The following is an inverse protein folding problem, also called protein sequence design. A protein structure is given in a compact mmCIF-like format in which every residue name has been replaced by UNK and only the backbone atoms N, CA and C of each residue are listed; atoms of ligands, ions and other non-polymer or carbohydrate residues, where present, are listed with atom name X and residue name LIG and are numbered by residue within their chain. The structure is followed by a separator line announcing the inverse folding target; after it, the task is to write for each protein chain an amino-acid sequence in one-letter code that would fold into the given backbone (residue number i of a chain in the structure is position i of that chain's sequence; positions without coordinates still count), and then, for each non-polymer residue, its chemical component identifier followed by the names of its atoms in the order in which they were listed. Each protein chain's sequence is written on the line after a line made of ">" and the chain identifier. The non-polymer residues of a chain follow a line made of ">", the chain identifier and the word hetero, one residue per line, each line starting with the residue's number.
data_IF_630502353603
#
_entry.id   IF_630502353603
#
_cell.length_a   1.000
_cell.length_b   1.000
_cell.length_c   1.000
_cell.angle_alpha   90.00
_cell.angle_beta   90.00
_cell.angle_gamma   90.00
#
_symmetry.space_group_name_H-M   'P 1'
#
loop_
_entity.id
_entity.type
_entity.pdbx_description
1 polymer ?
#
# COMPACT_ATOMS: atom_id res chain seq x y z
N UNK A 1 22.97 19.13 -72.68
CA UNK A 1 23.09 20.61 -72.00
C UNK A 1 21.62 20.88 -71.71
N UNK A 2 20.52 20.61 -71.70
CA UNK A 2 19.39 21.21 -71.30
C UNK A 2 18.84 20.73 -69.92
N UNK A 3 19.29 19.58 -70.00
CA UNK A 3 18.71 19.50 -67.85
C UNK A 3 19.85 19.77 -66.87
N UNK A 4 21.20 20.18 -67.14
CA UNK A 4 21.79 21.42 -66.26
C UNK A 4 20.99 22.30 -65.87
N UNK A 5 20.72 23.49 -66.81
CA UNK A 5 19.68 24.62 -67.11
C UNK A 5 18.32 24.64 -65.85
N UNK A 6 17.68 23.40 -65.76
CA UNK A 6 17.10 23.25 -65.13
C UNK A 6 16.90 23.25 -63.80
N UNK A 7 18.27 22.41 -63.32
CA UNK A 7 18.23 21.79 -62.14
C UNK A 7 18.93 23.39 -61.42
N UNK A 8 19.88 24.04 -62.51
CA UNK A 8 19.83 25.01 -61.35
C UNK A 8 18.66 26.44 -61.85
N UNK A 9 18.23 26.89 -62.27
CA UNK A 9 16.80 27.47 -62.49
C UNK A 9 15.98 26.78 -60.75
N UNK A 10 15.69 26.16 -60.77
CA UNK A 10 15.05 24.96 -59.37
C UNK A 10 15.91 25.51 -58.33
N UNK A 11 17.27 25.29 -57.99
CA UNK A 11 17.93 25.66 -56.91
C UNK A 11 17.86 27.12 -56.89
N UNK A 12 17.86 28.10 -57.80
CA UNK A 12 17.86 29.72 -57.64
C UNK A 12 16.61 30.05 -56.97
N UNK A 13 15.43 29.52 -57.53
CA UNK A 13 13.94 29.61 -57.22
C UNK A 13 13.67 29.63 -55.99
N UNK A 14 14.26 28.90 -55.18
CA UNK A 14 14.41 27.82 -53.87
C UNK A 14 15.11 29.06 -52.86
N UNK A 15 16.27 29.38 -53.33
CA UNK A 15 17.33 30.42 -52.56
C UNK A 15 16.59 31.46 -52.60
N UNK A 16 15.98 32.08 -53.46
CA UNK A 16 15.29 33.36 -53.85
C UNK A 16 13.75 33.22 -52.83
N UNK A 17 12.61 32.38 -52.75
CA UNK A 17 12.16 31.96 -51.70
C UNK A 17 12.56 32.19 -50.20
N UNK A 18 13.81 31.62 -49.78
CA UNK A 18 13.60 31.38 -48.56
C UNK A 18 14.36 32.52 -48.24
N UNK A 19 15.36 33.15 -48.62
CA UNK A 19 15.70 35.03 -48.83
C UNK A 19 14.70 35.49 -48.68
N UNK A 20 13.29 35.70 -49.08
CA UNK A 20 12.03 36.27 -49.20
C UNK A 20 11.68 36.43 -47.62
N UNK A 21 11.39 34.95 -47.39
CA UNK A 21 10.71 34.03 -46.09
C UNK A 21 11.65 34.82 -44.77
N UNK A 22 12.80 34.71 -45.37
CA UNK A 22 13.84 35.26 -43.97
C UNK A 22 13.41 36.83 -43.94
N UNK A 23 13.85 37.71 -45.30
CA UNK A 23 13.43 39.25 -44.94
C UNK A 23 12.41 39.49 -43.99
N UNK A 24 11.46 38.80 -44.64
CA UNK A 24 10.09 38.77 -43.71
C UNK A 24 10.06 38.53 -42.42
N UNK A 25 10.55 37.98 -42.07
CA UNK A 25 11.12 37.19 -40.51
C UNK A 25 12.17 38.52 -39.18
N UNK A 26 12.97 39.20 -40.47
CA UNK A 26 13.64 40.11 -39.76
C UNK A 26 13.02 41.54 -39.83
N UNK A 27 12.01 41.62 -40.17
CA UNK A 27 11.04 42.38 -40.59
C UNK A 27 9.66 42.06 -38.94
N UNK A 28 10.02 41.62 -38.13
CA UNK A 28 8.90 41.21 -37.43
C UNK A 28 9.83 42.21 -36.16
N UNK A 29 8.85 42.61 -35.61
CA UNK A 29 8.41 44.09 -34.51
C UNK A 29 9.92 43.01 -33.50
N UNK A 30 10.99 43.60 -33.20
CA UNK A 30 11.50 43.15 -32.01
C UNK A 30 11.20 43.64 -30.79
N UNK A 31 10.55 44.84 -30.66
CA UNK A 31 10.02 44.75 -29.47
C UNK A 31 8.57 44.07 -28.89
N UNK A 32 8.13 43.69 -30.43
CA UNK A 32 6.49 42.62 -29.61
C UNK A 32 7.18 41.38 -29.76
N UNK A 33 8.72 40.89 -30.35
CA UNK A 33 8.87 39.67 -29.36
C UNK A 33 9.47 39.11 -28.07
N UNK A 34 10.17 40.77 -28.25
CA UNK A 34 10.52 40.86 -26.42
C UNK A 34 9.34 40.86 -25.80
N UNK A 35 8.40 41.62 -25.98
CA UNK A 35 7.20 41.09 -25.20
C UNK A 35 6.08 39.80 -25.28
N UNK A 36 6.49 39.05 -26.49
CA UNK A 36 5.81 37.98 -26.61
C UNK A 36 7.06 36.98 -25.51
N UNK A 37 8.19 37.09 -25.41
CA UNK A 37 8.97 36.04 -24.59
C UNK A 37 8.97 36.38 -23.25
N UNK A 38 8.47 38.05 -23.07
CA UNK A 38 8.56 37.85 -21.32
C UNK A 38 7.36 37.51 -20.89
N UNK A 39 5.89 37.31 -21.63
CA UNK A 39 5.02 37.03 -21.10
C UNK A 39 5.23 35.03 -21.22
N UNK A 40 5.68 34.62 -22.12
CA UNK A 40 5.78 33.15 -21.97
C UNK A 40 6.83 32.84 -20.90
N UNK A 41 7.85 33.62 -20.65
CA UNK A 41 8.56 33.54 -19.17
C UNK A 41 7.56 33.38 -17.79
N UNK A 42 6.87 34.32 -18.00
CA UNK A 42 5.85 34.66 -16.38
C UNK A 42 4.77 33.50 -16.82
N UNK A 43 4.15 33.40 -18.35
CA UNK A 43 3.54 31.58 -17.98
C UNK A 43 3.99 30.61 -17.50
N UNK A 44 5.13 30.33 -17.87
CA UNK A 44 5.99 29.43 -17.52
C UNK A 44 6.20 28.96 -15.93
N UNK A 45 6.77 30.10 -15.50
CA UNK A 45 6.76 30.60 -14.19
C UNK A 45 5.69 30.15 -13.47
N UNK A 46 4.19 30.47 -13.93
CA UNK A 46 3.25 30.50 -13.30
C UNK A 46 2.80 28.76 -13.40
N UNK A 47 3.07 28.07 -14.10
CA UNK A 47 3.05 26.84 -14.60
C UNK A 47 3.84 26.09 -13.61
N UNK A 48 4.92 26.46 -13.30
CA UNK A 48 5.59 25.38 -12.47
C UNK A 48 5.64 25.82 -11.08
N UNK A 49 4.93 27.09 -10.59
CA UNK A 49 4.29 27.17 -9.32
C UNK A 49 3.32 26.43 -9.01
N UNK A 50 2.15 26.12 -9.82
CA UNK A 50 0.98 25.40 -9.38
C UNK A 50 1.58 23.55 -9.58
N UNK A 51 2.56 23.45 -10.43
CA UNK A 51 2.93 22.21 -10.64
C UNK A 51 3.79 21.83 -8.58
N UNK A 52 4.86 23.00 -8.95
CA UNK A 52 5.00 22.62 -7.21
C UNK A 52 4.00 22.18 -6.37
N UNK A 53 3.20 23.31 -5.98
CA UNK A 53 2.00 22.93 -5.08
C UNK A 53 1.32 21.76 -5.51
N UNK A 54 1.03 21.14 -6.74
CA UNK A 54 0.62 19.95 -6.78
C UNK A 54 1.00 18.60 -6.75
N UNK A 55 2.48 19.14 -6.60
CA UNK A 55 3.42 18.04 -6.38
C UNK A 55 3.50 17.80 -4.76
N UNK A 56 4.17 19.22 -4.14
CA UNK A 56 3.36 19.67 -2.63
C UNK A 56 2.33 18.85 -2.16
N UNK A 57 1.00 18.59 -2.60
CA UNK A 57 0.04 17.50 -2.34
C UNK A 57 -0.19 16.48 -2.38
N UNK A 58 1.06 16.03 -3.00
CA UNK A 58 1.17 14.37 -3.43
C UNK A 58 1.91 13.85 -2.36
N UNK A 59 2.90 14.29 -2.42
CA UNK A 59 4.58 14.26 -0.95
C UNK A 59 3.78 14.22 0.48
N UNK A 60 2.94 15.35 0.50
CA UNK A 60 2.06 15.18 1.53
C UNK A 60 1.01 13.93 1.95
N UNK A 61 0.55 13.18 0.95
CA UNK A 61 -0.37 12.24 1.10
C UNK A 61 0.54 10.81 2.06
N UNK A 62 1.96 10.62 1.57
CA UNK A 62 2.65 9.83 2.02
C UNK A 62 3.25 9.64 3.29
N UNK A 63 3.48 10.80 3.76
CA UNK A 63 3.40 11.15 5.18
C UNK A 63 2.30 12.67 6.24
N UNK A 64 1.10 11.32 5.88
CA UNK A 64 0.81 11.18 6.66
C UNK A 64 0.01 10.16 7.44
N UNK A 65 1.57 9.84 8.02
CA UNK A 65 1.86 8.65 9.21
C UNK A 65 0.92 10.05 10.11
N UNK A 66 -0.40 9.53 10.13
CA UNK A 66 -1.04 9.70 11.28
C UNK A 66 0.46 9.68 12.64
N UNK A 67 0.86 10.61 13.32
CA UNK A 67 1.04 10.49 14.28
C UNK A 67 0.04 10.21 15.75
N UNK A 68 -0.25 8.97 15.52
CA UNK A 68 -1.34 8.21 16.34
C UNK A 68 -0.15 8.53 17.13
N UNK A 69 -1.05 9.32 18.36
CA UNK A 69 -0.20 9.21 19.60
C UNK A 69 -0.63 7.93 20.32
N UNK A 70 0.24 6.92 20.10
CA UNK A 70 0.04 5.42 20.49
C UNK A 70 0.03 5.52 22.07
N UNK A 71 -1.00 4.82 22.09
CA UNK A 71 -0.54 4.45 23.65
C UNK A 71 0.27 3.71 24.24
N UNK A 72 1.42 4.32 24.84
CA UNK A 72 2.44 3.71 24.92
C UNK A 72 2.21 1.93 26.05
N UNK A 73 1.72 1.13 25.28
CA UNK A 73 1.40 -0.22 26.33
C UNK A 73 2.93 -0.52 26.24
N UNK A 74 3.56 -0.36 27.17
CA UNK A 74 5.02 -0.86 27.18
C UNK A 74 4.87 -2.99 27.84
N UNK A 75 3.79 -2.76 29.02
CA UNK A 75 3.13 -3.70 29.47
C UNK A 75 2.72 -5.12 28.19
N UNK A 76 1.59 -4.96 27.65
CA UNK A 76 0.80 -5.41 27.06
C UNK A 76 2.32 -6.03 25.72
N UNK A 77 3.00 -5.19 25.20
CA UNK A 77 4.68 -5.31 24.42
C UNK A 77 5.10 -6.16 24.72
N UNK A 78 5.44 -6.10 26.40
CA UNK A 78 6.48 -7.47 27.16
C UNK A 78 6.05 -8.55 26.97
N UNK A 79 4.58 -8.57 27.70
CA UNK A 79 4.10 -9.50 27.35
C UNK A 79 3.52 -10.47 26.08
N UNK A 80 3.29 -10.10 25.06
CA UNK A 80 3.36 -10.35 23.51
C UNK A 80 4.66 -10.92 23.06
N UNK A 81 5.70 -10.19 23.53
CA UNK A 81 7.19 -10.59 22.67
C UNK A 81 7.72 -11.69 24.36
N UNK A 82 7.20 -12.04 25.13
CA UNK A 82 7.64 -13.41 25.75
C UNK A 82 7.02 -14.37 25.26
N UNK A 83 5.49 -14.12 25.37
CA UNK A 83 4.34 -15.31 24.23
C UNK A 83 5.33 -15.92 22.75
N UNK A 84 5.80 -14.21 22.16
CA UNK A 84 5.92 -14.95 20.39
C UNK A 84 7.21 -15.11 20.50
N UNK A 85 7.93 -15.39 21.53
CA UNK A 85 10.01 -15.39 21.69
C UNK A 85 9.86 -16.51 20.68
N UNK A 86 11.00 -16.04 19.32
CA UNK A 86 11.31 -17.07 18.33
C UNK A 86 10.86 -17.70 17.74
N UNK A 87 9.24 -17.14 17.33
CA UNK A 87 8.52 -17.35 16.12
C UNK A 87 8.57 -15.97 15.30
N UNK A 88 8.37 -15.98 14.28
CA UNK A 88 7.85 -15.18 13.04
C UNK A 88 7.72 -13.97 13.82
N UNK A 89 5.94 -14.09 14.31
CA UNK A 89 5.02 -13.25 14.47
C UNK A 89 5.81 -11.88 15.10
N UNK A 90 7.26 -12.78 16.08
CA UNK A 90 8.51 -11.46 17.23
C UNK A 90 8.38 -10.36 16.63
N UNK A 91 8.64 -10.07 14.82
CA UNK A 91 9.08 -8.78 14.16
C UNK A 91 7.61 -8.11 13.72
N UNK A 92 6.63 -8.37 14.14
CA UNK A 92 5.54 -7.72 14.01
C UNK A 92 5.08 -7.34 15.51
N UNK A 93 5.23 -7.91 16.68
CA UNK A 93 5.22 -7.29 17.89
C UNK A 93 4.85 -5.23 18.30
N UNK A 94 5.97 -5.26 17.50
CA UNK A 94 6.10 -3.96 17.71
C UNK A 94 4.79 -2.75 17.12
N UNK A 95 4.10 -3.94 15.90
CA UNK A 95 2.77 -3.27 15.12
C UNK A 95 1.80 -3.33 16.09
N UNK A 96 1.19 -4.91 16.58
CA UNK A 96 0.30 -5.42 17.09
C UNK A 96 0.20 -4.69 18.47
N UNK A 97 1.24 -4.45 19.31
CA UNK A 97 1.06 -3.97 20.58
C UNK A 97 0.63 -2.55 20.45
N UNK A 98 0.56 -2.12 19.63
CA UNK A 98 0.02 -0.30 18.71
C UNK A 98 -1.68 -0.54 18.67
N UNK A 99 -2.18 -1.96 18.86
CA UNK A 99 -3.20 -1.41 18.63
C UNK A 99 -4.22 -1.75 20.11
N UNK A 100 -5.63 -1.67 19.80
CA UNK A 100 -6.10 -1.90 20.93
C UNK A 100 -6.18 -2.70 21.18
N UNK A 101 -6.07 -3.25 22.97
CA UNK A 101 -5.92 -4.48 23.78
C UNK A 101 -6.79 -6.15 23.39
N UNK A 102 -7.74 -5.86 23.14
CA UNK A 102 -8.65 -6.81 22.44
C UNK A 102 -8.59 -7.25 20.75
N UNK A 103 -7.87 -5.97 19.63
CA UNK A 103 -7.45 -6.38 18.74
C UNK A 103 -6.33 -6.98 18.80
N UNK A 104 -5.18 -6.92 19.53
CA UNK A 104 -3.65 -7.31 19.64
C UNK A 104 -4.22 -8.87 20.11
N UNK A 105 -5.21 -8.71 21.18
CA UNK A 105 -5.23 -10.36 21.63
C UNK A 105 -6.28 -11.02 20.32
N UNK A 106 -6.58 -10.42 19.75
CA UNK A 106 -7.48 -11.69 18.30
C UNK A 106 -6.05 -11.83 17.15
N UNK A 107 -5.56 -10.38 17.17
CA UNK A 107 -4.53 -11.04 15.99
C UNK A 107 -3.08 -12.06 16.87
N UNK A 108 -3.04 -12.58 17.96
CA UNK A 108 -1.97 -13.41 18.43
C UNK A 108 -2.37 -15.02 18.49
N UNK A 109 -3.79 -14.29 19.01
CA UNK A 109 -4.37 -15.81 19.06
C UNK A 109 -4.68 -16.32 18.07
N UNK A 110 -5.45 -15.63 16.70
CA UNK A 110 -5.53 -16.31 15.25
C UNK A 110 -4.29 -16.62 15.05
N UNK A 111 -3.87 -15.51 14.57
CA UNK A 111 -1.77 -16.36 14.40
C UNK A 111 -1.35 -17.53 15.45
N UNK A 112 -1.69 -17.89 16.49
CA UNK A 112 -1.10 -18.72 17.23
C UNK A 112 -2.08 -20.05 16.20
N UNK A 113 -3.25 -19.82 16.02
CA UNK A 113 -4.19 -20.93 15.52
C UNK A 113 -3.79 -21.50 14.31
N UNK A 114 -4.00 -19.97 13.45
CA UNK A 114 -3.34 -20.26 11.86
C UNK A 114 -2.26 -20.93 11.27
N UNK A 115 -0.96 -19.77 11.84
CA UNK A 115 0.25 -20.76 11.85
C UNK A 115 1.36 -21.12 12.26
N UNK A 116 0.96 -21.26 13.61
CA UNK A 116 1.44 -21.45 15.10
C UNK A 116 2.42 -20.14 15.17
N UNK A 117 2.14 -18.94 15.45
CA UNK A 117 2.85 -17.53 15.07
C UNK A 117 3.77 -17.46 14.11
N UNK A 118 3.56 -18.54 12.45
CA UNK A 118 4.28 -18.41 11.55
C UNK A 118 5.03 -19.38 11.38
N UNK A 119 5.14 -19.94 12.35
CA UNK A 119 5.76 -21.24 11.89
C UNK A 119 5.54 -22.00 10.48
N UNK A 120 4.11 -22.10 9.90
CA UNK A 120 3.61 -22.27 9.00
C UNK A 120 2.89 -21.70 8.40
N UNK A 121 3.67 -20.95 7.43
CA UNK A 121 3.12 -19.68 6.21
C UNK A 121 2.89 -19.94 4.78
N UNK A 122 2.07 -18.94 4.50
CA UNK A 122 1.76 -19.00 2.48
C UNK A 122 3.30 -18.80 2.12
N UNK A 123 3.64 -19.06 1.11
CA UNK A 123 4.85 -18.79 0.42
C UNK A 123 4.80 -17.94 -0.99
N UNK A 124 5.49 -17.32 -1.60
CA UNK A 124 5.28 -16.96 -3.09
C UNK A 124 6.88 -16.90 -3.56
N UNK A 125 7.22 -17.26 -4.44
CA UNK A 125 8.81 -17.76 -4.63
C UNK A 125 9.68 -18.13 -3.86
N UNK A 126 9.13 -18.82 -2.80
CA UNK A 126 10.02 -19.53 -1.76
C UNK A 126 10.23 -18.10 -0.25
N UNK A 127 9.58 -17.18 -0.62
CA UNK A 127 9.48 -16.34 0.50
C UNK A 127 8.04 -15.98 1.50
N UNK A 128 8.22 -15.27 2.81
CA UNK A 128 7.49 -15.24 3.64
C UNK A 128 6.27 -14.37 2.77
N UNK A 129 5.10 -14.68 3.37
CA UNK A 129 3.79 -13.50 3.08
C UNK A 129 3.59 -12.85 3.85
N UNK A 130 4.26 -12.90 5.02
CA UNK A 130 3.83 -12.17 6.34
C UNK A 130 2.69 -12.57 6.79
N UNK A 131 1.77 -13.13 6.07
CA UNK A 131 0.57 -14.00 6.47
C UNK A 131 -0.03 -15.21 7.12
N UNK A 132 -0.06 -14.55 8.92
CA UNK A 132 0.28 -15.63 10.28
C UNK A 132 -0.95 -15.89 10.31
N UNK A 133 -2.26 -15.28 9.89
CA UNK A 133 -3.49 -15.72 9.98
C UNK A 133 -4.67 -16.34 9.00
N UNK A 134 -3.81 -16.58 7.93
CA UNK A 134 -4.52 -17.40 7.20
C UNK A 134 -5.56 -16.62 6.29
N UNK A 135 -5.35 -15.75 6.00
CA UNK A 135 -6.11 -14.45 5.54
C UNK A 135 -6.09 -14.78 4.00
N UNK A 136 -7.20 -13.97 3.08
CA UNK A 136 -7.61 -14.69 1.95
C UNK A 136 -8.20 -13.66 1.38
N UNK A 137 -8.17 -12.08 1.38
CA UNK A 137 -8.39 -11.10 0.42
C UNK A 137 -7.67 -11.12 -0.88
N UNK A 138 -8.33 -11.07 -1.95
CA UNK A 138 -7.48 -11.25 -3.26
C UNK A 138 -6.63 -9.94 -3.09
N UNK A 139 -5.19 -10.18 -3.46
CA UNK A 139 -4.53 -9.13 -4.11
C UNK A 139 -3.88 -9.52 -5.60
N UNK A 140 -2.94 -8.71 -6.12
CA UNK A 140 -2.14 -9.27 -6.95
C UNK A 140 -1.08 -10.20 -6.92
N UNK A 141 -1.00 -10.40 -5.42
CA UNK A 141 -0.10 -11.23 -4.70
C UNK A 141 -0.34 -12.39 -3.96
N UNK A 142 -0.65 -13.60 -4.55
CA UNK A 142 -1.34 -14.88 -3.63
C UNK A 142 -0.30 -15.62 -3.40
N UNK A 143 -0.38 -15.77 -2.36
CA UNK A 143 0.49 -16.92 -1.79
C UNK A 143 0.02 -18.30 -1.89
N UNK A 144 1.01 -19.43 -1.39
CA UNK A 144 0.20 -21.13 -1.52
C UNK A 144 -1.00 -20.77 -0.70
N UNK A 145 -1.85 -21.73 -1.34
CA UNK A 145 -3.23 -22.39 -1.10
C UNK A 145 -4.37 -20.99 -1.00
N UNK A 146 -3.82 -19.96 -2.33
CA UNK A 146 -5.13 -19.03 -2.05
C UNK A 146 -4.78 -18.08 -1.14
N UNK A 147 -3.87 -17.49 -0.09
CA UNK A 147 -3.60 -16.64 1.14
C UNK A 147 -3.21 -15.63 0.38
N UNK A 148 -3.44 -14.70 0.89
CA UNK A 148 -2.97 -13.25 0.82
C UNK A 148 -1.39 -13.29 0.85
N UNK A 149 -0.40 -12.79 -0.26
CA UNK A 149 1.13 -12.29 -0.17
C UNK A 149 0.91 -10.70 0.43
N UNK A 150 1.32 -10.58 1.78
CA UNK A 150 1.38 -9.04 1.97
C UNK A 150 2.73 -8.52 1.46
N UNK A 151 3.03 -7.37 1.37
CA UNK A 151 3.95 -6.74 0.97
C UNK A 151 5.06 -6.23 2.13
N UNK A 152 4.55 -6.40 3.48
CA UNK A 152 5.32 -6.01 4.33
C UNK A 152 4.78 -6.11 5.63
N UNK A 153 5.29 -6.52 6.67
CA UNK A 153 4.81 -6.63 8.01
C UNK A 153 4.05 -6.08 8.97
N UNK A 154 3.89 -4.29 7.98
CA UNK A 154 3.31 -3.22 8.34
C UNK A 154 2.10 -3.10 7.37
N UNK A 155 2.10 -3.76 6.48
CA UNK A 155 0.71 -3.63 5.65
C UNK A 155 0.14 -5.19 5.98
N UNK A 156 0.32 -6.00 6.53
CA UNK A 156 0.08 -7.47 7.22
C UNK A 156 -1.04 -7.17 8.34
N UNK A 157 0.09 -6.34 9.64
CA UNK A 157 -1.26 -6.17 10.70
C UNK A 157 -1.76 -4.99 10.11
N UNK A 158 -1.50 -4.00 9.65
CA UNK A 158 -3.00 -2.81 9.25
C UNK A 158 -4.13 -3.62 8.32
N UNK A 159 -4.05 -4.99 7.83
CA UNK A 159 -5.16 -5.36 6.87
C UNK A 159 -5.92 -6.05 7.86
N UNK A 160 -5.12 -7.16 8.62
CA UNK A 160 -5.71 -7.48 9.46
C UNK A 160 -6.31 -6.76 10.20
N UNK A 161 -5.69 -6.43 11.36
CA UNK A 161 -6.08 -5.74 12.48
C UNK A 161 -7.76 -4.77 12.17
N UNK A 162 -7.54 -4.07 10.88
CA UNK A 162 -8.72 -3.56 10.16
C UNK A 162 -10.06 -4.63 9.95
N UNK A 163 -9.90 -5.48 9.24
CA UNK A 163 -10.80 -6.63 9.72
C UNK A 163 -11.34 -6.92 10.85
N UNK A 164 -10.65 -7.63 11.79
CA UNK A 164 -10.63 -8.10 12.94
C UNK A 164 -11.47 -6.63 13.85
N UNK A 165 -11.46 -4.84 13.52
CA UNK A 165 -12.24 -3.87 13.83
C UNK A 165 -13.35 -3.88 13.48
N UNK A 166 -13.55 -4.13 12.33
CA UNK A 166 -14.53 -4.20 12.04
C UNK A 166 -16.05 -5.49 11.98
N UNK A 167 -14.99 -6.37 12.68
CA UNK A 167 -16.16 -7.44 12.89
C UNK A 167 -16.41 -7.09 14.61
N UNK A 168 -15.57 -6.45 15.54
CA UNK A 168 -16.08 -6.33 16.90
C UNK A 168 -16.99 -5.56 17.30
N UNK A 169 -16.88 -4.17 15.78
CA UNK A 169 -17.62 -3.31 15.40
C UNK A 169 -19.06 -3.70 15.55
N UNK A 170 -19.03 -5.09 14.66
CA UNK A 170 -20.62 -6.44 14.67
C UNK A 170 -20.88 -6.69 15.73
N UNK A 171 -19.79 -6.51 16.79
CA UNK A 171 -20.45 -7.88 18.20
C UNK A 171 -19.75 -8.71 17.82
N UNK A 172 -19.19 -9.06 16.95
CA UNK A 172 -18.23 -10.23 16.91
C UNK A 172 -16.63 -10.18 18.01
N UNK A 173 -17.07 -10.21 18.77
CA UNK A 173 -15.68 -9.76 19.96
C UNK A 173 -15.82 -10.75 21.10
N UNK A 174 -15.88 -12.19 20.81
CA UNK A 174 -15.70 -13.22 21.42
C UNK A 174 -14.94 -14.26 20.87
N UNK A 175 -14.23 -15.15 21.02
CA UNK A 175 -13.76 -16.31 20.59
C UNK A 175 -14.56 -17.19 20.10
N UNK A 176 -15.35 -17.28 20.69
CA UNK A 176 -16.88 -18.29 19.64
C UNK A 176 -17.67 -17.74 18.41
N UNK A 177 -17.66 -16.01 18.61
CA UNK A 177 -18.24 -15.57 17.65
C UNK A 177 -17.19 -15.18 16.54
N UNK A 178 -15.51 -15.18 16.94
CA UNK A 178 -15.02 -14.71 15.78
C UNK A 178 -14.88 -16.44 15.06
N UNK A 179 -14.97 -17.24 15.59
CA UNK A 179 -15.35 -18.18 14.58
C UNK A 179 -15.34 -17.98 12.60
N UNK A 180 -16.12 -16.93 12.88
CA UNK A 180 -16.58 -16.18 11.25
C UNK A 180 -15.08 -16.53 10.79
N UNK A 181 -14.20 -16.33 11.33
CA UNK A 181 -12.40 -15.39 10.48
C UNK A 181 -12.48 -17.24 9.95
N UNK A 182 -12.85 -18.12 10.21
CA UNK A 182 -12.31 -19.78 10.02
C UNK A 182 -12.96 -20.50 9.19
N UNK A 183 -14.82 -20.09 8.85
CA UNK A 183 -15.77 -20.61 8.37
C UNK A 183 -16.71 -19.60 7.43
N UNK A 184 -16.60 -18.49 7.88
CA UNK A 184 -17.49 -17.06 7.06
C UNK A 184 -18.72 -17.53 8.38
N UNK A 185 -19.49 -17.22 7.92
CA UNK A 185 -20.90 -16.97 8.51
C UNK A 185 -21.85 -18.51 8.13
N UNK A 186 -20.99 -19.37 7.93
CA UNK A 186 -21.71 -20.77 8.02
C UNK A 186 -20.29 -21.86 8.12
N UNK A 187 -20.69 -22.64 9.29
CA UNK A 187 -19.65 -23.99 9.24
C UNK A 187 -20.00 -24.90 8.90
N UNK A 188 -21.45 -24.91 8.12
CA UNK A 188 -21.93 -26.03 7.93
C UNK A 188 -20.41 -27.56 6.33
N UNK A 189 -19.52 -26.08 6.17
CA UNK A 189 -18.33 -27.08 5.62
C UNK A 189 -17.31 -27.51 6.36
N UNK A 190 -17.69 -27.88 7.86
CA UNK A 190 -16.70 -28.29 8.55
C UNK A 190 -17.31 -29.37 9.66
N UNK A 191 -16.48 -29.80 10.27
CA UNK A 191 -16.87 -31.02 11.39
C UNK A 191 -17.03 -29.91 12.86
N UNK A 192 -18.01 -29.90 13.47
CA UNK A 192 -18.36 -29.82 15.27
C UNK A 192 -16.97 -29.73 15.89
N UNK A 193 -16.08 -30.61 15.75
CA UNK A 193 -14.49 -31.08 16.28
C UNK A 193 -13.70 -30.05 16.15
N UNK A 194 -13.68 -29.46 14.57
CA UNK A 194 -12.71 -29.12 14.10
C UNK A 194 -13.09 -27.17 14.51
N UNK A 195 -14.42 -27.07 14.50
CA UNK A 195 -14.95 -25.57 14.84
C UNK A 195 -14.80 -25.25 16.54
N UNK A 196 -15.27 -26.32 16.91
CA UNK A 196 -15.04 -26.29 18.79
C UNK A 196 -13.67 -26.24 18.95
N UNK A 197 -13.14 -27.15 18.45
CA UNK A 197 -11.13 -26.84 18.65
C UNK A 197 -10.36 -25.29 18.01
N UNK A 198 -10.93 -24.72 17.20
CA UNK A 198 -10.57 -23.88 16.66
C UNK A 198 -10.96 -22.21 17.78
N UNK A 199 -12.15 -22.40 18.22
CA UNK A 199 -12.65 -21.75 19.18
C UNK A 199 -11.98 -21.69 20.43
N UNK A 200 -11.69 -22.70 21.52
CA UNK A 200 -10.70 -23.14 22.28
C UNK A 200 -9.37 -22.66 22.10
N UNK A 201 -8.72 -22.73 20.79
CA UNK A 201 -7.56 -22.78 20.65
C UNK A 201 -7.27 -21.14 21.01
N UNK A 202 -8.55 -20.65 20.54
CA UNK A 202 -8.22 -19.02 20.51
C UNK A 202 -8.62 -18.23 21.34
N UNK A 203 -9.42 -18.86 21.94
CA UNK A 203 -10.19 -18.17 23.54
C UNK A 203 -8.88 -18.42 24.69
N UNK A 204 -8.25 -19.73 24.17
CA UNK A 204 -7.31 -19.72 25.58
C UNK A 204 -5.89 -18.91 25.44
N UNK A 205 -5.84 -18.70 24.13
CA UNK A 205 -4.87 -17.51 23.60
C UNK A 205 -5.03 -16.23 24.29
N UNK A 206 -6.59 -15.64 23.58
CA UNK A 206 -7.63 -14.67 23.78
C UNK A 206 -7.28 -14.07 25.75
N UNK A 207 -7.74 -15.20 26.54
CA UNK A 207 -7.37 -14.95 27.53
C UNK A 207 -6.32 -14.66 28.35
N UNK A 208 -5.47 -15.35 27.76
CA UNK A 208 -3.87 -15.21 28.26
C UNK A 208 -3.57 -13.55 28.29
N UNK A 209 -4.18 -12.81 27.40
CA UNK A 209 -3.71 -11.56 26.73
C UNK A 209 -4.59 -9.96 27.38
N UNK A 210 -5.85 -10.87 27.33
CA UNK A 210 -7.09 -9.75 28.02
C UNK A 210 -7.57 -10.06 29.15
N UNK A 211 -7.33 -11.22 30.27
CA UNK A 211 -7.50 -11.75 31.21
C UNK A 211 -8.83 -11.57 31.72
N UNK A 212 -9.39 -12.60 31.05
CA UNK A 212 -10.51 -13.07 30.81
C UNK A 212 -10.82 -14.33 31.72
#
# INVERSE_FOLDING_TARGET
>A
MKNYLLIWKKTESKKTKANKFFKKFQKFDQEKLRFFLVLLVVVLLDVMVIFVYFFKTETDREIVVKTFNFPNNSKLRGELVEMTKGYPIEKMIPLISRQDEEIAAFLISIAKKESNWGKRVPRLNGEDCYNYWGYRGIREKMGTGGHTCFDSPQDAVRTVSARIKKLIEQDVNTPSKMVVWKCGYSCNGHSDYSVKKWINDVDYYFGKINGS
#
